data_IF_438732324302
#
_entry.id   IF_438732324302
#
_cell.length_a   1.000
_cell.length_b   1.000
_cell.length_c   1.000
_cell.angle_alpha   90.00
_cell.angle_beta   90.00
_cell.angle_gamma   90.00
#
_symmetry.space_group_name_H-M   'P 1'
#
loop_
_entity.id
_entity.type
_entity.pdbx_description
1 polymer ?
#
# COMPACT_ATOMS: atom_id res chain seq x y z
N UNK A 1 0.50 7.46 19.51
CA UNK A 1 0.17 8.41 19.31
C UNK A 1 0.65 9.93 20.10
N UNK A 2 -0.27 9.73 21.46
CA UNK A 2 -0.52 10.95 22.56
C UNK A 2 1.24 10.93 23.22
N UNK A 3 1.93 9.41 23.29
CA UNK A 3 3.48 9.82 23.75
C UNK A 3 4.40 10.26 22.82
N UNK A 4 4.23 10.49 21.45
CA UNK A 4 4.95 10.87 20.41
C UNK A 4 4.60 12.45 19.96
N UNK A 5 3.03 12.91 20.43
CA UNK A 5 2.75 14.61 20.29
C UNK A 5 3.63 15.00 21.50
N UNK A 6 4.05 14.04 22.59
CA UNK A 6 4.55 15.02 23.92
C UNK A 6 6.35 15.08 23.90
N UNK A 7 6.46 14.50 22.85
CA UNK A 7 7.90 14.05 23.47
C UNK A 7 9.02 14.93 21.90
N UNK A 8 9.72 15.65 22.51
CA UNK A 8 11.11 16.13 21.82
C UNK A 8 11.40 15.66 20.69
N UNK A 9 11.95 16.71 19.57
CA UNK A 9 12.04 15.84 18.41
C UNK A 9 12.83 14.91 18.28
N UNK A 10 13.95 14.42 19.04
CA UNK A 10 14.92 13.87 19.38
C UNK A 10 14.42 12.42 19.86
N UNK A 11 13.67 12.31 20.87
CA UNK A 11 13.15 11.10 21.85
C UNK A 11 11.47 10.76 20.51
N UNK A 12 11.17 11.42 20.02
CA UNK A 12 10.32 11.13 19.42
C UNK A 12 10.56 10.20 18.06
N UNK A 13 11.61 10.85 17.51
CA UNK A 13 12.13 9.47 16.62
C UNK A 13 12.55 8.14 17.05
N UNK A 14 13.46 8.09 18.10
CA UNK A 14 13.64 6.87 19.17
C UNK A 14 12.45 5.78 19.03
N UNK A 15 11.20 6.45 19.61
CA UNK A 15 10.10 6.01 20.15
C UNK A 15 9.01 5.74 18.78
N UNK A 16 9.14 6.46 17.89
CA UNK A 16 8.75 5.83 16.84
C UNK A 16 9.48 4.21 16.62
N UNK A 17 10.91 4.71 16.20
CA UNK A 17 11.63 3.35 16.20
C UNK A 17 11.56 2.34 16.47
N UNK A 18 11.27 2.33 18.30
CA UNK A 18 10.87 1.61 18.88
C UNK A 18 9.55 0.77 18.42
N UNK A 19 8.35 1.20 18.23
CA UNK A 19 7.44 0.94 17.80
C UNK A 19 7.35 0.03 16.94
N UNK A 20 8.06 0.05 15.67
CA UNK A 20 8.07 -0.30 14.97
C UNK A 20 9.01 -1.54 14.83
N UNK A 21 10.08 -1.73 15.69
CA UNK A 21 10.26 -3.35 15.72
C UNK A 21 9.59 -3.96 15.96
N UNK A 22 8.32 -4.24 16.65
CA UNK A 22 7.91 -5.09 16.86
C UNK A 22 6.95 -5.74 15.42
N UNK A 23 7.30 -6.69 15.00
CA UNK A 23 6.70 -7.56 13.74
C UNK A 23 5.08 -7.81 13.52
N UNK A 24 4.77 -6.94 12.30
CA UNK A 24 3.00 -7.29 11.97
C UNK A 24 2.41 -8.43 12.39
N UNK A 25 1.89 -8.45 13.43
CA UNK A 25 1.10 -9.54 14.02
C UNK A 25 -0.04 -9.85 12.88
N UNK A 26 -0.43 -11.64 12.26
CA UNK A 26 -1.11 -11.32 10.80
C UNK A 26 -2.40 -11.84 11.78
N UNK A 27 -2.63 -11.86 12.65
CA UNK A 27 -4.28 -12.31 13.78
C UNK A 27 -4.59 -11.19 13.56
N UNK A 28 -3.94 -9.78 13.64
CA UNK A 28 -4.61 -8.79 13.63
C UNK A 28 -5.05 -8.15 12.56
N UNK A 29 -4.45 -8.57 11.20
CA UNK A 29 -4.96 -8.31 9.63
C UNK A 29 -6.69 -8.82 9.77
N UNK A 30 -6.33 -10.20 9.78
CA UNK A 30 -7.76 -10.96 10.39
C UNK A 30 -8.84 -10.30 10.78
N UNK A 31 -8.32 -9.83 12.16
CA UNK A 31 -9.23 -9.52 12.95
C UNK A 31 -9.66 -8.27 12.73
N UNK A 32 -9.49 -7.03 12.14
CA UNK A 32 -9.77 -6.32 11.41
C UNK A 32 -10.42 -6.10 10.30
N UNK A 33 -10.36 -7.03 9.47
CA UNK A 33 -11.13 -7.10 8.29
C UNK A 33 -11.98 -7.79 8.39
N UNK A 34 -12.34 -9.03 9.85
CA UNK A 34 -13.57 -9.46 10.30
C UNK A 34 -14.26 -8.32 11.55
N UNK A 35 -13.45 -7.32 11.53
CA UNK A 35 -14.38 -6.22 12.08
C UNK A 35 -15.19 -5.07 10.96
N UNK A 36 -14.44 -5.01 9.82
CA UNK A 36 -15.03 -3.87 9.01
C UNK A 36 -16.10 -4.47 8.40
N UNK A 37 -16.07 -5.94 8.36
CA UNK A 37 -16.98 -6.87 7.64
C UNK A 37 -18.56 -7.02 8.95
N UNK A 38 -18.21 -7.02 9.91
CA UNK A 38 -19.25 -6.81 10.75
C UNK A 38 -20.15 -5.23 11.06
N UNK A 39 -19.32 -4.56 10.84
CA UNK A 39 -19.84 -2.98 10.61
C UNK A 39 -20.35 -3.15 9.23
N UNK A 40 -20.82 -4.33 8.49
CA UNK A 40 -21.43 -4.38 7.01
C UNK A 40 -20.85 -3.06 6.11
N UNK A 41 -19.31 -2.86 6.14
CA UNK A 41 -18.40 -2.05 5.31
C UNK A 41 -17.36 -2.63 4.44
N UNK A 42 -17.43 -2.41 3.15
CA UNK A 42 -16.32 -2.89 2.51
C UNK A 42 -14.71 -2.74 3.02
N UNK A 43 -14.54 -3.90 2.95
CA UNK A 43 -12.93 -4.07 3.52
C UNK A 43 -11.82 -4.40 2.68
N UNK A 44 -10.78 -3.44 2.47
CA UNK A 44 -9.61 -2.53 1.25
C UNK A 44 -8.02 -2.74 2.59
N UNK A 45 -7.96 -4.06 2.03
CA UNK A 45 -6.10 -4.22 2.73
C UNK A 45 -5.36 -3.52 1.68
N UNK A 46 -4.47 -3.03 2.23
CA UNK A 46 -2.97 -2.92 1.24
C UNK A 46 -1.87 -3.39 1.67
N UNK A 47 -0.73 -3.96 1.18
CA UNK A 47 0.39 -4.08 0.93
C UNK A 47 1.46 -3.57 0.33
N UNK A 48 2.84 -3.60 0.37
CA UNK A 48 3.64 -2.95 -0.47
C UNK A 48 3.98 -5.05 -1.35
N UNK A 49 4.31 -4.55 -2.19
CA UNK A 49 4.81 -5.56 -3.37
C UNK A 49 6.11 -6.56 -2.51
N UNK A 50 6.68 -6.97 -1.74
CA UNK A 50 7.44 -7.85 -0.95
C UNK A 50 6.51 -8.53 -0.10
N UNK A 51 5.52 -8.14 0.60
CA UNK A 51 4.88 -8.72 1.13
C UNK A 51 3.08 -9.12 0.90
N UNK A 52 3.09 -8.92 -0.36
CA UNK A 52 1.62 -8.82 -1.24
C UNK A 52 1.22 -10.28 -1.23
N UNK A 53 2.16 -11.40 -1.60
CA UNK A 53 1.51 -12.97 -1.11
C UNK A 53 0.95 -13.31 -0.19
N UNK A 54 1.91 -13.01 1.05
CA UNK A 54 1.48 -13.65 2.42
C UNK A 54 -0.01 -12.67 3.06
N UNK A 55 -0.10 -11.54 2.80
CA UNK A 55 -0.75 -10.71 3.10
C UNK A 55 -2.13 -10.96 2.44
N UNK A 56 -1.58 -10.73 1.47
CA UNK A 56 -3.06 -11.32 0.63
C UNK A 56 -4.08 -12.15 0.72
N UNK A 57 -3.27 -13.03 0.81
CA UNK A 57 -3.52 -14.91 1.13
C UNK A 57 -4.21 -14.72 2.85
N UNK A 58 -3.99 -14.13 3.73
CA UNK A 58 -4.22 -13.39 4.64
C UNK A 58 -5.75 -12.77 4.67
N UNK A 59 -5.64 -11.81 4.14
CA UNK A 59 -6.67 -10.43 3.92
C UNK A 59 -7.69 -11.49 3.19
N UNK A 60 -7.80 -12.31 2.26
CA UNK A 60 -8.56 -13.48 1.39
C UNK A 60 -9.39 -14.03 2.30
N UNK A 61 -8.81 -15.13 3.08
CA UNK A 61 -9.49 -15.96 4.09
C UNK A 61 -10.38 -15.12 4.78
N UNK A 62 -9.93 -14.11 5.43
CA UNK A 62 -10.66 -12.61 6.76
C UNK A 62 -11.59 -12.27 5.61
N UNK A 63 -12.15 -12.72 4.34
CA UNK A 63 -13.47 -12.06 4.10
C UNK A 63 -12.97 -10.63 3.34
N UNK A 64 -12.10 -9.90 3.08
CA UNK A 64 -11.26 -8.84 2.78
C UNK A 64 -11.58 -8.58 1.04
N UNK A 65 -12.86 -7.60 0.88
CA UNK A 65 -13.52 -7.70 -0.65
C UNK A 65 -12.33 -7.06 -2.00
N UNK A 66 -11.40 -6.21 -1.54
CA UNK A 66 -10.27 -5.57 -2.15
C UNK A 66 -8.80 -5.80 -1.62
N UNK A 67 -8.15 -5.92 -2.85
CA UNK A 67 -6.68 -6.31 -2.05
C UNK A 67 -5.86 -5.00 -2.88
N UNK A 68 -5.04 -4.47 -2.37
CA UNK A 68 -4.36 -3.18 -2.74
C UNK A 68 -2.22 -3.29 -2.74
N UNK A 69 -2.10 -3.85 -3.61
CA UNK A 69 -0.82 -3.65 -3.88
C UNK A 69 -0.25 -2.05 -3.98
N UNK A 70 0.40 -1.58 -3.55
CA UNK A 70 0.78 -0.28 -3.23
C UNK A 70 2.30 0.12 -3.03
N UNK A 71 3.12 0.51 -3.87
CA UNK A 71 4.63 1.68 -3.59
C UNK A 71 4.61 2.78 -4.15
N UNK A 72 4.90 3.43 -3.81
CA UNK A 72 5.54 5.01 -4.26
C UNK A 72 5.70 4.83 -5.45
N UNK A 73 6.13 4.06 -6.32
CA UNK A 73 6.36 4.25 -7.47
C UNK A 73 6.07 2.68 -7.89
N UNK A 74 5.07 1.67 -8.79
CA UNK A 74 4.72 0.49 -8.80
C UNK A 74 5.52 0.19 -10.36
N UNK A 75 6.36 -1.07 -10.02
CA UNK A 75 6.60 -1.24 -11.87
C UNK A 75 6.18 -3.14 -11.91
N UNK A 76 6.29 -3.22 -12.77
CA UNK A 76 5.83 -4.85 -13.32
C UNK A 76 6.79 -5.64 -12.87
N UNK A 77 7.88 -5.57 -12.98
CA UNK A 77 9.25 -6.12 -12.29
C UNK A 77 10.33 -4.88 -11.43
N UNK A 78 10.04 -5.93 -10.38
CA UNK A 78 10.56 -5.05 -9.18
C UNK A 78 12.04 -5.83 -9.52
N UNK A 79 13.04 -5.32 -9.41
CA UNK A 79 14.38 -6.11 -9.76
C UNK A 79 14.57 -5.51 -8.00
N UNK A 80 15.22 -6.41 -6.77
CA UNK A 80 15.73 -6.17 -5.66
C UNK A 80 16.41 -7.83 -5.38
N UNK A 81 17.55 -7.13 -5.11
CA UNK A 81 19.12 -8.24 -4.48
C UNK A 81 18.47 -8.87 -2.96
N UNK A 82 17.50 -8.32 -2.22
CA UNK A 82 17.31 -8.57 -1.12
C UNK A 82 15.58 -9.28 -0.73
N UNK A 83 14.86 -9.55 -1.86
CA UNK A 83 13.88 -9.57 -1.62
C UNK A 83 12.94 -10.00 -2.41
N UNK A 84 12.71 -11.37 -3.15
CA UNK A 84 12.13 -11.97 -4.00
C UNK A 84 10.79 -10.68 -4.81
N UNK A 85 11.42 -11.01 -6.14
CA UNK A 85 9.97 -10.22 -6.92
C UNK A 85 8.75 -10.42 -7.27
N UNK A 86 7.78 -10.07 -6.23
CA UNK A 86 6.61 -9.97 -6.67
C UNK A 86 6.36 -10.71 -8.43
N UNK A 87 5.68 -11.71 -8.68
CA UNK A 87 5.53 -12.06 -10.42
C UNK A 87 3.61 -11.33 -10.27
N UNK A 88 3.16 -10.30 -10.70
CA UNK A 88 2.06 -9.70 -10.37
C UNK A 88 0.57 -10.30 -11.11
N UNK A 89 1.03 -11.04 -12.53
CA UNK A 89 0.71 -11.43 -13.56
C UNK A 89 0.37 -12.96 -12.01
N UNK A 90 0.63 -13.85 -11.58
CA UNK A 90 0.72 -14.97 -11.04
C UNK A 90 -0.19 -14.66 -9.92
N UNK A 91 0.43 -13.37 -9.73
CA UNK A 91 -0.35 -13.05 -7.91
C UNK A 91 -1.83 -12.45 -8.52
N UNK A 92 -2.37 -11.64 -9.40
CA UNK A 92 -3.66 -11.59 -9.47
C UNK A 92 -4.52 -12.92 -9.54
N UNK A 93 -3.72 -13.33 -10.86
CA UNK A 93 -4.64 -15.32 -10.89
C UNK A 93 -4.98 -16.17 -9.66
N UNK A 94 -3.95 -16.15 -8.27
CA UNK A 94 -4.21 -16.65 -7.57
C UNK A 94 -5.25 -16.10 -6.44
N UNK A 95 -5.11 -14.90 -6.53
CA UNK A 95 -6.53 -13.81 -6.11
C UNK A 95 -7.76 -13.90 -6.28
N UNK A 96 -8.82 -14.40 -5.42
CA UNK A 96 -10.18 -14.41 -5.62
C UNK A 96 -10.91 -13.06 -5.42
N UNK A 97 -10.43 -11.90 -5.21
CA UNK A 97 -10.62 -10.62 -4.94
C UNK A 97 -10.22 -9.70 -5.59
N UNK A 98 -10.80 -8.89 -6.21
CA UNK A 98 -10.46 -7.48 -7.03
C UNK A 98 -9.03 -7.09 -6.62
N UNK A 99 -7.95 -7.10 -7.58
CA UNK A 99 -6.26 -6.57 -6.99
C UNK A 99 -6.57 -5.43 -7.44
N UNK A 100 -6.49 -4.14 -7.10
CA UNK A 100 -5.63 -2.73 -7.46
C UNK A 100 -4.00 -2.67 -7.43
N UNK A 101 -3.20 -2.06 -8.30
CA UNK A 101 -2.21 -2.17 -8.16
C UNK A 101 -1.87 -0.66 -8.16
N UNK A 102 -0.71 0.23 -7.64
CA UNK A 102 -0.47 1.34 -7.90
C UNK A 102 0.62 1.75 -6.94
N UNK A 103 1.49 3.04 -7.02
CA UNK A 103 0.96 4.14 -8.06
C UNK A 103 1.67 3.84 -9.01
N UNK A 104 1.29 4.19 -10.10
CA UNK A 104 1.71 4.58 -11.50
C UNK A 104 1.75 5.95 -11.95
N UNK A 105 3.10 6.62 -13.12
CA UNK A 105 3.03 7.63 -13.06
C UNK A 105 3.31 7.84 -14.88
N UNK A 106 3.61 6.77 -15.35
CA UNK A 106 3.84 6.68 -16.98
C UNK A 106 2.98 5.60 -17.76
N UNK A 107 2.84 6.22 -18.79
CA UNK A 107 1.53 5.49 -19.60
C UNK A 107 1.96 4.11 -20.05
N UNK A 108 3.49 4.38 -20.27
CA UNK A 108 4.13 2.94 -20.70
C UNK A 108 3.78 1.57 -18.95
N UNK A 109 3.99 1.51 -17.92
CA UNK A 109 3.95 1.09 -16.96
C UNK A 109 2.41 1.04 -16.53
N UNK A 110 1.77 2.04 -16.78
CA UNK A 110 0.33 1.72 -16.71
C UNK A 110 -0.19 0.38 -17.56
N UNK A 111 -0.03 0.38 -18.74
CA UNK A 111 -0.38 -0.58 -19.65
C UNK A 111 -0.04 -1.95 -19.29
N UNK A 112 1.70 -2.16 -18.84
CA UNK A 112 2.02 -3.33 -18.36
C UNK A 112 1.37 -3.89 -17.61
N UNK A 113 0.63 -3.04 -16.32
CA UNK A 113 -0.03 -3.36 -15.26
C UNK A 113 -1.05 -3.86 -15.52
N UNK A 114 -2.06 -3.17 -16.21
CA UNK A 114 -3.33 -3.30 -16.92
C UNK A 114 -2.91 -5.26 -17.55
N UNK A 115 -1.98 -5.26 -18.42
CA UNK A 115 -1.77 -6.70 -19.23
C UNK A 115 -1.48 -7.60 -18.04
N UNK A 116 -0.99 -7.23 -17.11
CA UNK A 116 -0.83 -8.29 -16.04
C UNK A 116 -2.05 -9.04 -15.02
N UNK A 117 -3.31 -8.37 -15.33
CA UNK A 117 -4.60 -8.71 -15.29
C UNK A 117 -5.50 -8.12 -13.60
N UNK A 118 -4.72 -6.67 -13.60
CA UNK A 118 -5.19 -6.52 -12.43
C UNK A 118 -6.82 -5.70 -12.43
N UNK A 119 -7.03 -5.64 -11.65
CA UNK A 119 -8.78 -4.56 -11.37
C UNK A 119 -9.10 -3.33 -11.61
N UNK A 120 -7.74 -3.03 -11.18
CA UNK A 120 -7.84 -1.63 -10.80
C UNK A 120 -6.38 -0.87 -10.74
N UNK A 121 -6.47 0.62 -10.89
CA UNK A 121 -5.12 1.09 -10.94
C UNK A 121 -5.03 2.23 -10.32
N UNK A 122 -3.94 2.48 -9.42
CA UNK A 122 -4.13 3.84 -8.94
C UNK A 122 -2.91 4.62 -9.45
N UNK A 123 -3.40 5.61 -10.13
CA UNK A 123 -2.73 6.84 -10.86
C UNK A 123 -2.27 8.17 -10.68
N UNK A 124 -0.90 8.44 -10.24
CA UNK A 124 -0.71 9.51 -9.69
C UNK A 124 0.21 9.44 -8.18
N UNK A 125 0.76 10.37 -7.98
CA UNK A 125 1.26 9.78 -6.52
C UNK A 125 0.83 10.96 -5.17
N UNK A 126 -0.10 12.08 -6.13
CA UNK A 126 -0.81 13.25 -4.94
C UNK A 126 0.11 14.16 -5.13
N UNK A 127 -0.78 15.58 -4.59
CA UNK A 127 -0.31 16.64 -4.94
C UNK A 127 1.03 17.36 -3.98
N UNK A 128 1.40 16.25 -3.37
CA UNK A 128 2.56 16.48 -2.15
C UNK A 128 2.14 17.42 -0.90
N UNK A 129 2.75 17.75 -0.11
CA UNK A 129 2.75 18.97 0.66
C UNK A 129 3.19 19.87 0.27
N UNK A 130 2.33 21.42 0.52
CA UNK A 130 2.70 22.70 -0.27
C UNK A 130 4.18 22.93 0.95
N UNK A 131 5.89 22.70 0.33
CA UNK A 131 6.26 23.36 1.15
C UNK A 131 6.14 24.50 2.53
N UNK A 132 6.79 24.55 3.64
CA UNK A 132 6.09 25.21 4.24
C UNK A 132 6.99 27.35 3.82
N UNK A 133 7.50 27.12 2.73
CA UNK A 133 7.94 28.71 2.31
C UNK A 133 7.36 28.67 0.56
N UNK A 134 5.83 28.61 0.68
CA UNK A 134 5.39 29.28 -0.41
C UNK A 134 5.72 28.97 -1.47
N UNK A 135 7.10 27.54 -1.76
CA UNK A 135 7.07 27.37 -3.38
C UNK A 135 5.90 25.93 -3.69
N UNK A 136 4.71 26.68 -4.35
CA UNK A 136 4.16 25.58 -5.00
C UNK A 136 4.50 25.35 -6.28
N UNK A 137 5.02 23.69 -6.71
CA UNK A 137 5.44 23.40 -7.84
C UNK A 137 3.71 23.91 -8.73
N UNK A 138 4.59 24.25 -10.11
CA UNK A 138 3.62 25.56 -10.48
C UNK A 138 2.36 23.90 -11.37
N UNK A 139 2.60 23.29 -11.06
CA UNK A 139 1.35 22.60 -11.96
C UNK A 139 0.02 22.49 -11.24
N UNK A 140 0.06 22.14 -9.78
CA UNK A 140 -1.04 22.51 -8.65
C UNK A 140 -1.57 23.37 -8.33
N UNK A 141 -1.03 24.49 -8.67
CA UNK A 141 -1.81 25.62 -8.34
C UNK A 141 -2.26 26.65 -9.50
N UNK A 142 -2.40 26.00 -10.52
CA UNK A 142 -3.24 26.38 -12.05
C UNK A 142 -4.88 25.53 -12.24
N UNK A 143 -5.51 25.74 -11.17
CA UNK A 143 -6.96 25.58 -11.45
C UNK A 143 -7.75 26.98 -10.44
#
# INVERSE_FOLDING_TARGET
LSQIAKADKDTSTHLIQKMYIPSIKEDLIAKRVKEMKKAGIVAAVSSIPQKAEKYGAIAQKAGADIFVVQSTVSTVRHISSEYKTLDLAKFCKSMKIPVVVGNTVTYGVSLELMEAGISGLLVGVGPGRPAPHGVCWDWACRR
#
